data_IF_066376488651
#
_entry.id   IF_066376488651
#
_cell.length_a   1.000
_cell.length_b   1.000
_cell.length_c   1.000
_cell.angle_alpha   90.00
_cell.angle_beta   90.00
_cell.angle_gamma   90.00
#
_symmetry.space_group_name_H-M   'P 1'
#
loop_
_entity.id
_entity.type
_entity.pdbx_description
1 polymer ?
#
# COMPACT_ATOMS: atom_id res chain seq x y z
N UNK A 1 31.79 35.59 47.41
CA UNK A 1 31.14 34.23 47.71
C UNK A 1 30.65 33.76 46.48
N UNK A 2 30.83 32.67 45.86
CA UNK A 2 29.45 32.32 44.81
C UNK A 2 29.62 33.01 43.74
N UNK A 3 30.10 32.49 42.08
CA UNK A 3 30.14 31.70 41.61
C UNK A 3 29.39 30.60 40.97
N UNK A 4 28.92 30.82 39.86
CA UNK A 4 27.85 29.71 39.02
C UNK A 4 26.67 30.34 38.95
N UNK A 5 25.80 30.88 37.64
CA UNK A 5 25.67 29.95 36.48
C UNK A 5 25.14 31.15 35.54
N UNK A 6 26.47 31.19 34.80
CA UNK A 6 26.23 31.39 32.89
C UNK A 6 26.08 30.17 32.47
N UNK A 7 24.75 29.62 32.00
CA UNK A 7 24.93 28.24 31.04
C UNK A 7 23.04 28.15 31.55
N UNK A 8 22.42 28.79 30.82
CA UNK A 8 21.08 28.23 29.99
C UNK A 8 20.75 29.12 28.84
N UNK A 9 21.44 29.17 27.85
CA UNK A 9 21.10 29.64 26.29
C UNK A 9 21.67 28.36 25.70
N UNK A 10 22.03 27.44 25.91
CA UNK A 10 22.43 26.60 24.81
C UNK A 10 21.72 25.05 24.71
N UNK A 11 20.55 24.85 25.56
CA UNK A 11 19.81 23.52 25.24
C UNK A 11 18.22 23.96 24.54
N UNK A 12 18.48 24.61 23.70
CA UNK A 12 17.70 24.57 22.37
C UNK A 12 18.11 24.21 20.98
N UNK A 13 19.13 23.44 21.07
CA UNK A 13 19.48 22.76 19.82
C UNK A 13 20.33 21.48 20.06
N UNK A 14 19.35 20.46 19.53
CA UNK A 14 19.22 18.97 19.29
C UNK A 14 17.89 18.56 19.57
N UNK A 15 17.46 18.41 18.39
CA UNK A 15 16.33 17.57 17.90
C UNK A 15 15.42 18.17 16.54
N UNK A 16 16.59 17.95 15.62
CA UNK A 16 16.42 18.01 14.39
C UNK A 16 16.76 16.33 14.21
N UNK A 17 15.92 15.01 14.13
CA UNK A 17 16.13 14.17 13.89
C UNK A 17 16.13 14.28 12.42
N UNK A 18 17.49 13.93 11.50
CA UNK A 18 17.69 14.18 10.81
C UNK A 18 17.29 12.63 9.89
N UNK A 19 16.15 12.64 9.58
CA UNK A 19 15.25 11.22 8.98
C UNK A 19 16.85 11.20 7.54
N UNK A 20 17.55 10.41 7.89
CA UNK A 20 18.99 9.93 6.74
C UNK A 20 18.16 9.18 5.82
N UNK A 21 17.37 9.37 4.44
CA UNK A 21 16.48 8.74 3.64
C UNK A 21 18.01 7.72 3.27
N UNK A 22 18.46 6.53 4.14
CA UNK A 22 19.12 5.43 3.54
C UNK A 22 18.65 5.04 2.39
N UNK A 23 19.68 5.08 1.62
CA UNK A 23 19.70 4.34 -0.04
C UNK A 23 20.03 3.12 0.18
N UNK A 24 19.27 2.28 -0.07
CA UNK A 24 19.80 0.56 -0.23
C UNK A 24 19.83 0.21 -1.35
N UNK A 25 20.84 -1.15 -1.45
CA UNK A 25 21.20 -1.91 -2.79
C UNK A 25 20.04 -2.90 -2.58
N UNK A 26 19.34 -3.06 -3.39
CA UNK A 26 18.56 -4.76 -3.13
C UNK A 26 18.93 -5.43 -4.99
N UNK A 27 18.52 -6.66 -4.85
CA UNK A 27 18.81 -7.16 -6.32
C UNK A 27 17.29 -7.70 -6.16
N UNK A 28 17.02 -7.68 -7.44
CA UNK A 28 15.67 -8.91 -7.95
C UNK A 28 15.92 -9.21 -8.93
N UNK A 29 15.35 -10.73 -8.75
CA UNK A 29 15.57 -11.59 -9.16
C UNK A 29 14.05 -11.89 -10.12
N UNK A 30 14.34 -12.04 -11.48
CA UNK A 30 12.54 -12.25 -12.25
C UNK A 30 12.92 -13.85 -12.11
N UNK A 31 11.35 -14.10 -12.14
CA UNK A 31 10.97 -15.67 -12.39
C UNK A 31 9.53 -15.21 -12.92
N UNK A 32 9.38 -14.14 -13.64
CA UNK A 32 7.96 -14.45 -14.05
C UNK A 32 7.72 -14.52 -15.64
N UNK A 33 8.15 -15.07 -16.37
CA UNK A 33 8.55 -15.74 -17.40
C UNK A 33 8.39 -14.64 -18.75
N UNK A 34 8.84 -13.87 -18.26
CA UNK A 34 9.02 -12.54 -19.10
C UNK A 34 9.86 -11.45 -18.70
N UNK A 35 10.16 -10.72 -19.86
CA UNK A 35 11.26 -9.90 -19.28
C UNK A 35 11.04 -8.27 -18.80
N UNK A 36 11.47 -7.93 -17.76
CA UNK A 36 11.21 -6.98 -17.00
C UNK A 36 11.64 -5.41 -17.56
N UNK A 37 10.90 -4.65 -17.80
CA UNK A 37 11.52 -3.26 -18.36
C UNK A 37 11.51 -2.00 -17.71
N UNK A 38 10.84 -2.00 -17.10
CA UNK A 38 10.64 -1.03 -16.32
C UNK A 38 10.24 -1.43 -14.51
N UNK A 39 11.29 -0.62 -13.50
CA UNK A 39 11.06 -0.86 -12.26
C UNK A 39 11.13 0.08 -11.66
N UNK A 40 9.84 0.92 -10.74
CA UNK A 40 9.59 2.14 -10.02
C UNK A 40 9.50 1.85 -8.40
N UNK A 41 9.51 2.70 -7.51
CA UNK A 41 9.33 2.19 -6.37
C UNK A 41 8.51 3.82 -6.01
N UNK A 42 7.76 3.84 -4.86
CA UNK A 42 6.78 5.12 -4.00
C UNK A 42 7.17 4.78 -2.36
N UNK A 43 6.94 5.51 -1.46
CA UNK A 43 7.08 5.54 0.07
C UNK A 43 5.88 4.55 -0.15
N UNK A 44 6.02 3.56 1.20
CA UNK A 44 4.23 2.91 1.18
C UNK A 44 3.30 3.60 1.47
N UNK A 45 2.02 3.86 0.90
CA UNK A 45 0.81 4.28 0.53
C UNK A 45 0.61 5.71 0.08
N UNK A 46 2.52 5.92 -0.76
CA UNK A 46 1.94 7.18 -1.75
C UNK A 46 1.97 6.38 -3.08
N UNK A 47 1.18 7.23 -4.27
CA UNK A 47 0.20 7.01 -5.19
C UNK A 47 1.55 7.42 -6.39
N UNK A 48 2.24 8.20 -6.03
CA UNK A 48 3.22 8.67 -7.29
C UNK A 48 4.29 7.78 -7.14
N UNK A 49 4.19 6.89 -8.04
CA UNK A 49 5.68 6.01 -8.69
C UNK A 49 6.79 7.15 -8.67
N UNK A 50 8.08 7.10 -8.63
CA UNK A 50 9.32 7.62 -8.91
C UNK A 50 9.70 7.71 -10.42
N UNK A 51 10.95 7.29 -10.44
CA UNK A 51 11.30 7.32 -11.69
C UNK A 51 11.96 5.72 -12.54
N UNK A 52 12.38 5.53 -13.35
CA UNK A 52 12.77 3.66 -13.33
C UNK A 52 13.98 3.64 -12.98
N UNK A 53 14.04 2.65 -11.86
CA UNK A 53 15.40 2.00 -11.21
C UNK A 53 16.09 1.65 -12.15
N UNK A 54 15.77 0.84 -13.13
CA UNK A 54 16.86 0.30 -14.25
C UNK A 54 16.51 0.79 -15.60
N UNK A 55 17.09 1.68 -15.55
CA UNK A 55 16.71 2.71 -16.74
C UNK A 55 18.21 1.97 -17.90
N UNK A 56 17.37 2.03 -19.04
CA UNK A 56 18.05 1.13 -20.19
C UNK A 56 18.54 -0.48 -20.14
N UNK A 57 17.88 -0.67 -19.00
CA UNK A 57 17.83 -2.39 -18.66
C UNK A 57 17.22 -2.37 -18.92
N UNK A 58 17.20 -4.23 -18.83
CA UNK A 58 16.09 -5.48 -19.01
C UNK A 58 16.45 -6.47 -18.19
N UNK A 59 15.63 -7.08 -16.88
CA UNK A 59 15.87 -8.30 -16.84
C UNK A 59 15.48 -9.23 -17.23
N UNK A 60 15.80 -10.57 -18.02
CA UNK A 60 15.01 -11.32 -18.68
C UNK A 60 14.85 -12.58 -18.18
N UNK A 61 13.89 -13.11 -18.14
CA UNK A 61 13.52 -14.37 -17.01
C UNK A 61 14.29 -15.14 -16.51
N UNK A 62 14.57 -15.28 -15.20
CA UNK A 62 15.95 -16.29 -14.70
C UNK A 62 16.77 -15.41 -14.46
N UNK A 63 17.30 -13.98 -15.16
CA UNK A 63 18.09 -13.05 -14.27
C UNK A 63 17.88 -11.77 -13.02
N UNK A 64 18.80 -11.42 -12.57
CA UNK A 64 18.46 -10.37 -12.07
C UNK A 64 19.26 -9.62 -11.89
N UNK A 65 19.42 -8.06 -11.42
CA UNK A 65 20.22 -6.76 -11.73
C UNK A 65 19.70 -6.29 -9.91
N UNK A 66 20.75 -5.31 -9.89
CA UNK A 66 20.61 -4.48 -8.49
C UNK A 66 19.97 -3.58 -8.82
N UNK A 67 19.17 -2.32 -7.92
CA UNK A 67 18.07 -1.83 -7.78
C UNK A 67 18.54 -0.76 -6.65
N UNK A 68 18.71 0.31 -6.57
CA UNK A 68 18.56 1.72 -5.20
C UNK A 68 17.28 2.13 -5.08
N UNK A 69 17.22 1.75 -3.86
CA UNK A 69 15.76 2.41 -3.42
C UNK A 69 16.59 3.10 -2.59
N UNK A 70 15.99 4.63 -2.47
CA UNK A 70 16.25 5.85 -1.35
C UNK A 70 14.73 6.03 -0.68
N UNK A 71 14.49 6.33 0.23
CA UNK A 71 13.49 6.84 1.14
C UNK A 71 13.12 5.67 2.48
N UNK A 72 11.58 6.08 2.95
CA UNK A 72 11.35 5.77 4.04
C UNK A 72 10.99 4.22 3.78
N UNK A 73 10.87 3.32 4.98
CA UNK A 73 10.44 1.78 4.86
C UNK A 73 9.19 2.14 5.57
N UNK A 74 8.15 1.02 4.69
CA UNK A 74 8.74 0.02 3.85
C UNK A 74 7.94 0.99 2.48
N UNK A 75 8.62 0.13 1.46
CA UNK A 75 8.84 0.74 0.19
C UNK A 75 6.97 -0.25 -0.54
N UNK A 76 6.83 0.42 -1.38
CA UNK A 76 6.08 -0.09 -3.02
C UNK A 76 6.93 -0.33 -4.18
N UNK A 77 6.82 -1.18 -4.67
CA UNK A 77 7.86 -1.59 -6.03
C UNK A 77 6.64 -1.95 -7.34
N UNK A 78 6.71 -1.30 -8.54
CA UNK A 78 5.82 -2.04 -9.88
C UNK A 78 6.94 -1.96 -10.52
N UNK A 79 7.01 -3.45 -11.06
CA UNK A 79 7.37 -3.94 -12.28
C UNK A 79 6.84 -3.72 -13.84
N UNK A 80 7.27 -3.41 -14.41
CA UNK A 80 6.75 -3.56 -15.77
C UNK A 80 7.42 -4.38 -16.85
N UNK A 81 6.77 -5.14 -17.64
CA UNK A 81 7.26 -6.39 -18.34
C UNK A 81 7.04 -6.45 -19.70
N UNK A 82 8.33 -6.69 -20.72
CA UNK A 82 8.01 -6.65 -22.01
C UNK A 82 6.64 -6.58 -23.05
N UNK A 83 5.76 -7.08 -22.30
CA UNK A 83 4.40 -7.12 -22.65
C UNK A 83 3.72 -6.25 -22.22
N UNK A 84 3.98 -4.95 -21.30
CA UNK A 84 3.58 -3.86 -20.76
C UNK A 84 2.11 -4.67 -19.46
N UNK A 85 2.64 -6.08 -19.11
CA UNK A 85 2.22 -6.16 -17.81
C UNK A 85 2.56 -5.47 -16.61
N UNK A 86 2.04 -5.59 -15.93
CA UNK A 86 2.40 -4.77 -14.84
C UNK A 86 2.15 -6.17 -12.97
N UNK A 87 3.77 -5.84 -12.10
CA UNK A 87 3.62 -6.27 -10.87
C UNK A 87 3.69 -5.58 -9.77
N UNK A 88 3.31 -5.64 -8.70
CA UNK A 88 3.63 -5.16 -7.80
C UNK A 88 3.61 -5.87 -6.45
N UNK A 89 4.89 -5.66 -5.46
CA UNK A 89 4.86 -5.25 -4.46
C UNK A 89 4.83 -4.47 -3.57
N UNK A 90 4.07 -4.76 -2.42
CA UNK A 90 4.01 -3.67 -1.14
C UNK A 90 3.96 -3.85 0.12
N UNK A 91 4.56 -3.23 0.60
CA UNK A 91 4.81 -2.84 2.28
C UNK A 91 6.18 -4.03 2.31
N UNK A 92 7.22 -3.63 1.21
CA UNK A 92 8.63 -4.00 1.09
C UNK A 92 9.40 -3.23 2.25
N UNK A 93 10.12 -4.59 2.95
CA UNK A 93 11.17 -4.06 4.08
C UNK A 93 12.42 -4.46 2.95
N UNK A 94 13.52 -3.60 4.01
CA UNK A 94 14.59 -4.30 3.64
C UNK A 94 14.92 -6.14 3.45
N UNK A 95 15.42 -6.57 2.45
CA UNK A 95 15.58 -8.35 2.68
C UNK A 95 17.01 -7.69 3.44
N UNK A 96 16.84 -9.15 4.81
CA UNK A 96 17.75 -9.41 5.28
C UNK A 96 19.59 -10.40 4.15
N UNK A 97 18.46 -10.63 3.01
CA UNK A 97 19.04 -11.55 2.14
C UNK A 97 19.93 -10.35 1.00
N UNK A 98 19.63 -9.05 1.05
CA UNK A 98 19.44 -8.39 0.04
C UNK A 98 18.84 -8.90 -1.24
N UNK A 99 18.06 -9.54 -1.30
CA UNK A 99 17.51 -9.94 -2.21
C UNK A 99 15.08 -10.34 -2.27
N UNK A 100 15.10 -9.94 -3.23
CA UNK A 100 13.49 -10.09 -3.93
C UNK A 100 13.59 -10.78 -5.35
N UNK A 101 12.46 -11.80 -5.00
CA UNK A 101 12.16 -12.68 -5.99
C UNK A 101 10.81 -11.75 -7.11
N UNK A 102 10.65 -11.52 -7.82
CA UNK A 102 9.58 -11.34 -8.70
C UNK A 102 8.90 -12.32 -9.44
N UNK A 103 8.09 -13.01 -9.84
CA UNK A 103 7.29 -14.18 -9.88
C UNK A 103 5.37 -13.89 -10.76
N UNK A 104 5.08 -14.94 -10.92
CA UNK A 104 3.91 -14.36 -11.95
C UNK A 104 2.95 -14.47 -11.06
N UNK A 105 2.67 -14.72 -9.92
CA UNK A 105 2.24 -14.60 -8.34
C UNK A 105 1.80 -13.00 -7.97
N UNK A 106 3.20 -12.28 -8.53
CA UNK A 106 3.29 -10.81 -8.16
C UNK A 106 2.72 -9.96 -9.60
N UNK A 107 1.60 -10.89 -10.44
CA UNK A 107 1.36 -10.32 -11.44
C UNK A 107 0.22 -9.47 -10.91
N UNK A 108 0.22 -8.14 -10.95
CA UNK A 108 -1.21 -7.27 -10.69
C UNK A 108 -1.46 -7.45 -12.21
N UNK A 109 -2.40 -7.81 -12.53
CA UNK A 109 -3.63 -8.16 -13.39
C UNK A 109 -4.28 -7.49 -13.18
N UNK A 110 -4.07 -6.40 -13.63
CA UNK A 110 -4.97 -5.01 -13.94
C UNK A 110 -5.15 -4.77 -15.59
N UNK A 111 -5.28 -5.48 -16.43
CA UNK A 111 -5.88 -5.34 -17.92
C UNK A 111 -7.30 -6.54 -17.71
N UNK A 112 -7.13 -7.56 -16.73
CA UNK A 112 -8.25 -8.84 -17.23
C UNK A 112 -9.22 -8.66 -15.89
N UNK A 113 -9.37 -7.48 -15.12
CA UNK A 113 -9.61 -7.15 -13.77
C UNK A 113 -10.69 -6.33 -14.13
N UNK A 114 -11.16 -5.64 -14.86
CA UNK A 114 -12.32 -4.75 -15.48
C UNK A 114 -13.74 -5.39 -14.87
N UNK A 115 -13.91 -5.58 -13.64
CA UNK A 115 -15.72 -6.51 -13.44
C UNK A 115 -15.25 -7.59 -13.11
N UNK A 116 -14.01 -7.92 -12.90
CA UNK A 116 -13.51 -8.99 -12.08
C UNK A 116 -13.93 -9.10 -10.51
N UNK A 117 -14.63 -10.17 -9.64
CA UNK A 117 -14.61 -10.54 -8.88
C UNK A 117 -13.52 -10.88 -7.59
N UNK A 118 -13.26 -9.88 -6.66
CA UNK A 118 -12.23 -10.33 -5.51
C UNK A 118 -13.06 -10.69 -4.11
N UNK A 119 -12.37 -11.71 -3.77
CA UNK A 119 -12.87 -12.29 -2.72
C UNK A 119 -12.10 -11.69 -1.37
N UNK A 120 -12.57 -10.58 -0.67
CA UNK A 120 -12.19 -10.05 0.44
C UNK A 120 -12.55 -10.08 1.73
N UNK A 121 -12.02 -9.82 2.57
CA UNK A 121 -12.59 -10.33 3.88
C UNK A 121 -12.69 -8.95 4.52
N UNK A 122 -13.55 -8.40 5.12
CA UNK A 122 -13.10 -6.96 6.07
C UNK A 122 -13.67 -7.69 7.13
N UNK A 123 -12.76 -6.97 8.36
CA UNK A 123 -12.60 -7.27 9.85
C UNK A 123 -13.23 -5.76 10.52
N UNK A 124 -14.07 -5.95 11.21
CA UNK A 124 -14.67 -5.13 11.92
C UNK A 124 -13.51 -5.06 13.32
N UNK A 125 -12.93 -3.79 13.68
CA UNK A 125 -11.79 -3.49 15.23
C UNK A 125 -12.32 -2.00 15.18
N UNK A 126 -13.33 -1.15 15.04
CA UNK A 126 -13.80 -0.12 15.26
C UNK A 126 -14.08 0.53 16.68
N UNK A 127 -14.62 -1.11 17.27
CA UNK A 127 -15.21 -0.97 18.41
C UNK A 127 -16.92 -0.36 18.58
N UNK A 128 -17.05 -0.08 17.00
CA UNK A 128 -18.57 0.28 16.68
C UNK A 128 -19.74 -0.71 15.63
N UNK A 129 -20.22 -0.65 15.42
CA UNK A 129 -21.06 -1.44 14.66
C UNK A 129 -20.56 -0.55 13.32
N UNK A 130 -20.44 -1.21 11.92
CA UNK A 130 -20.22 0.02 10.43
C UNK A 130 -21.19 -0.36 9.78
N UNK A 131 -22.30 0.47 9.82
CA UNK A 131 -23.87 0.27 9.05
C UNK A 131 -23.94 0.59 7.80
N UNK A 132 -22.46 1.07 7.05
CA UNK A 132 -22.03 1.22 5.73
C UNK A 132 -20.64 1.41 5.44
N UNK A 133 -20.09 0.41 4.42
CA UNK A 133 -19.20 0.53 3.76
C UNK A 133 -18.81 1.01 2.37
N UNK A 134 -18.27 2.04 2.15
CA UNK A 134 -18.27 2.16 0.41
C UNK A 134 -16.71 2.21 0.08
N UNK A 135 -16.68 1.91 -1.41
CA UNK A 135 -14.88 1.97 -1.74
C UNK A 135 -15.21 3.14 -3.37
N UNK A 136 -14.30 3.67 -3.20
CA UNK A 136 -13.51 4.75 -4.60
C UNK A 136 -12.33 4.10 -5.26
N UNK A 137 -12.24 4.23 -6.28
CA UNK A 137 -10.80 3.73 -6.85
C UNK A 137 -9.58 5.40 -6.26
N UNK A 138 -8.76 5.11 -5.85
CA UNK A 138 -7.89 6.18 -5.41
C UNK A 138 -8.13 7.15 -6.77
N UNK A 139 -8.18 8.58 -6.20
CA UNK A 139 -8.06 8.80 -7.20
C UNK A 139 -8.94 9.48 -7.68
N UNK A 140 -10.16 9.38 -7.57
CA UNK A 140 -11.47 8.84 -8.11
C UNK A 140 -12.11 9.61 -6.34
N UNK A 141 -12.89 10.99 -7.11
CA UNK A 141 -13.84 11.35 -6.03
C UNK A 141 -15.04 11.40 -6.25
N UNK A 142 -15.62 9.76 -6.41
CA UNK A 142 -16.89 9.22 -6.38
C UNK A 142 -16.69 8.20 -5.88
N UNK A 143 -17.80 7.77 -4.40
CA UNK A 143 -18.12 6.77 -3.98
C UNK A 143 -19.10 5.85 -4.38
N UNK A 144 -18.32 4.55 -4.53
CA UNK A 144 -19.36 3.50 -4.75
C UNK A 144 -20.84 3.21 -3.92
N UNK A 145 -21.61 2.23 -3.93
CA UNK A 145 -23.01 1.71 -3.54
C UNK A 145 -22.32 0.89 -1.97
N UNK A 146 -23.22 0.99 -1.46
CA UNK A 146 -22.88 0.16 0.09
C UNK A 146 -22.57 -1.31 0.27
N UNK A 147 -21.62 -1.81 0.31
CA UNK A 147 -21.27 -3.42 0.04
C UNK A 147 -21.96 -3.33 1.46
N UNK A 148 -22.15 -3.34 1.95
CA UNK A 148 -22.44 -4.09 3.48
C UNK A 148 -24.26 -4.45 3.30
N UNK A 149 -24.87 -3.51 2.06
CA UNK A 149 -26.46 -4.00 1.45
C UNK A 149 -27.46 -3.59 2.94
N UNK A 150 -27.05 -2.65 3.87
CA UNK A 150 -27.98 -2.54 5.16
C UNK A 150 -27.53 -3.54 5.73
N UNK A 151 -26.50 -4.62 5.93
CA UNK A 151 -26.22 -5.67 7.14
C UNK A 151 -25.23 -5.38 7.68
N UNK A 152 -25.31 -4.45 8.65
CA UNK A 152 -24.02 -3.77 9.78
C UNK A 152 -23.22 -5.35 10.15
N UNK A 153 -21.93 -4.68 9.92
CA UNK A 153 -20.59 -5.34 10.31
C UNK A 153 -20.60 -4.87 11.70
N UNK A 154 -20.69 -5.91 12.72
CA UNK A 154 -20.72 -5.77 13.97
C UNK A 154 -18.64 -5.63 14.42
N UNK A 155 -18.82 -5.01 15.81
CA UNK A 155 -17.22 -5.03 16.03
C UNK A 155 -16.68 -6.29 16.28
N UNK A 156 -15.64 -6.63 16.42
CA UNK A 156 -15.49 -7.75 16.02
C UNK A 156 -15.45 -9.12 15.41
N UNK A 157 -16.86 -8.67 14.29
CA UNK A 157 -17.49 -9.18 13.14
C UNK A 157 -16.15 -9.17 11.92
N UNK A 158 -16.15 -10.05 11.23
CA UNK A 158 -15.74 -10.51 9.87
C UNK A 158 -16.86 -11.09 8.85
N UNK A 159 -16.32 -10.34 7.53
CA UNK A 159 -17.45 -10.87 6.77
C UNK A 159 -16.90 -10.96 4.70
N UNK A 160 -17.22 -11.71 4.27
CA UNK A 160 -16.15 -12.08 3.50
C UNK A 160 -16.77 -11.47 2.36
N UNK A 161 -16.31 -10.39 0.85
CA UNK A 161 -17.27 -9.81 -0.24
C UNK A 161 -16.61 -10.29 -1.01
N UNK A 162 -17.26 -10.43 -2.03
CA UNK A 162 -16.78 -10.66 -3.37
C UNK A 162 -17.23 -8.84 -4.11
N UNK A 163 -15.73 -8.48 -4.46
CA UNK A 163 -15.82 -6.83 -4.76
C UNK A 163 -15.51 -6.66 -6.62
N UNK A 164 -15.89 -6.13 -7.05
CA UNK A 164 -15.73 -6.41 -8.60
C UNK A 164 -14.53 -5.36 -8.64
N UNK A 165 -13.52 -5.64 -8.84
CA UNK A 165 -12.13 -4.96 -9.72
C UNK A 165 -12.64 -3.45 -10.54
N UNK A 166 -12.46 -2.20 -10.57
CA UNK A 166 -12.36 -1.14 -11.18
C UNK A 166 -11.56 -1.67 -12.71
N UNK A 167 -11.92 -1.05 -13.90
CA UNK A 167 -11.04 -0.98 -14.78
C UNK A 167 -9.55 -0.16 -14.38
N UNK A 168 -8.49 -0.57 -14.63
CA UNK A 168 -6.85 -0.65 -14.53
C UNK A 168 -6.49 0.11 -12.75
N UNK A 169 -7.50 -0.35 -12.16
CA UNK A 169 -6.84 -0.22 -10.17
C UNK A 169 -7.18 -1.40 -9.75
N UNK A 170 -6.08 -1.66 -8.92
CA UNK A 170 -7.13 -2.69 -7.42
C UNK A 170 -6.58 -2.05 -6.05
N UNK A 171 -5.74 -0.28 -5.92
CA UNK A 171 -6.25 0.46 -5.53
C UNK A 171 -7.58 1.41 -4.83
N UNK A 172 -7.79 0.98 -3.65
CA UNK A 172 -8.91 1.54 -3.46
C UNK A 172 -8.98 2.68 -2.02
N UNK A 173 -9.80 3.71 -2.12
CA UNK A 173 -10.10 4.31 -0.65
C UNK A 173 -11.18 3.68 0.00
N UNK A 174 -11.46 3.13 1.17
CA UNK A 174 -12.83 3.26 1.47
C UNK A 174 -13.35 3.93 2.92
N UNK A 175 -14.92 4.17 2.40
CA UNK A 175 -15.28 4.86 3.34
C UNK A 175 -15.95 3.63 4.11
N UNK A 176 -16.44 4.08 5.89
CA UNK A 176 -17.22 3.56 6.91
C UNK A 176 -17.98 4.38 7.34
N UNK A 177 -18.95 3.92 7.74
CA UNK A 177 -19.60 4.70 8.98
C UNK A 177 -20.58 3.85 9.86
N UNK A 178 -19.62 4.52 10.99
CA UNK A 178 -20.07 3.79 12.58
C UNK A 178 -21.20 4.61 13.19
N UNK A 179 -22.18 3.80 13.77
CA UNK A 179 -23.09 3.97 14.81
C UNK A 179 -22.59 3.83 16.43
N UNK A 180 -22.83 5.06 17.49
CA UNK A 180 -22.71 5.33 18.31
C UNK A 180 -23.99 5.71 19.03
N UNK A 181 -24.41 5.35 19.83
CA UNK A 181 -25.61 6.22 20.78
C UNK A 181 -26.36 7.09 20.11
N UNK A 182 -26.94 6.40 18.80
CA UNK A 182 -27.58 7.15 17.34
C UNK A 182 -26.88 8.40 16.91
N UNK A 183 -25.36 8.64 17.14
CA UNK A 183 -24.84 9.38 16.32
C UNK A 183 -24.23 8.74 15.10
N UNK A 184 -23.92 9.09 13.75
CA UNK A 184 -23.23 8.57 12.85
C UNK A 184 -21.80 9.24 12.67
N UNK A 185 -20.68 8.50 12.33
CA UNK A 185 -19.22 8.84 12.12
C UNK A 185 -18.99 8.61 11.42
N UNK A 186 -17.89 9.26 10.13
CA UNK A 186 -17.28 8.70 8.86
C UNK A 186 -15.92 8.39 8.82
N UNK A 187 -15.64 7.54 8.79
CA UNK A 187 -14.03 7.00 8.70
C UNK A 187 -13.73 6.76 7.15
N UNK A 188 -12.44 7.12 6.75
CA UNK A 188 -11.83 6.78 5.68
C UNK A 188 -10.40 6.29 5.73
N UNK A 189 -10.42 4.81 5.11
CA UNK A 189 -8.95 4.08 4.86
C UNK A 189 -8.51 4.24 3.45
N UNK A 190 -7.45 5.25 3.19
CA UNK A 190 -7.13 5.09 1.90
C UNK A 190 -6.20 4.26 1.77
N UNK A 191 -5.89 4.27 0.23
CA UNK A 191 -5.03 3.26 -0.43
C UNK A 191 -4.86 2.03 -0.48
N UNK A 192 -6.30 1.22 0.00
CA UNK A 192 -6.24 -0.46 0.25
C UNK A 192 -5.88 -1.00 -0.90
N UNK A 193 -5.52 -2.17 -1.13
CA UNK A 193 -5.05 -3.07 -2.30
C UNK A 193 -6.23 -4.53 -2.10
N UNK A 194 -7.38 -4.08 -3.31
CA UNK A 194 -8.27 -5.32 -2.89
C UNK A 194 -7.41 -6.47 -3.88
N UNK A 195 -6.95 -7.23 -3.27
CA UNK A 195 -6.32 -8.76 -4.09
C UNK A 195 -7.22 -9.70 -3.57
N UNK A 196 -7.25 -10.96 -4.36
CA UNK A 196 -8.14 -11.55 -4.01
C UNK A 196 -7.99 -12.42 -2.68
N UNK A 197 -8.43 -12.73 -2.09
CA UNK A 197 -7.85 -13.29 -0.69
C UNK A 197 -7.36 -12.04 0.78
N UNK A 198 -7.61 -11.21 0.51
CA UNK A 198 -6.93 -10.07 1.41
C UNK A 198 -7.94 -9.89 2.65
N UNK A 199 -7.32 -9.51 3.55
CA UNK A 199 -8.03 -9.05 4.71
C UNK A 199 -7.80 -7.89 5.05
N UNK A 200 -9.00 -6.79 5.20
CA UNK A 200 -8.89 -5.87 5.80
C UNK A 200 -9.18 -5.66 7.22
N UNK A 201 -8.47 -4.96 7.93
CA UNK A 201 -8.79 -4.39 9.15
C UNK A 201 -9.30 -3.52 9.45
N UNK A 202 -10.53 -2.92 9.71
CA UNK A 202 -11.01 -1.35 9.72
C UNK A 202 -11.10 -0.88 11.33
N UNK A 203 -10.48 0.10 11.71
CA UNK A 203 -10.16 0.68 12.80
C UNK A 203 -10.44 2.20 12.81
N UNK A 204 -11.05 2.83 14.11
CA UNK A 204 -11.36 3.99 14.31
C UNK A 204 -10.32 4.47 15.42
N UNK A 205 -8.89 5.38 14.19
CA UNK A 205 -8.04 6.31 15.44
C UNK A 205 -8.06 7.40 14.57
#
# INVERSE_FOLDING_TARGET
MFKRSFFLAVLLLLLFAVVFAQAESITVLNRTGRSIEIIQHASSGENQWGEDLIPEQTIADGQSAGIYISGPVPWSLRFIDSSGDIYVLYEVFPPASGKIRLGPEHLARLSVFAGARRRVQIVNRTGFPIIALQLSAVGNSEWGEDVLNGQPLRDGESRTFQLEALPGTLNYDLRFNLVAESRESVYEKPAVILTNGAVIVLTAH
#
